data_IF_352660380407
#
_entry.id   IF_352660380407
#
_cell.length_a   1.000
_cell.length_b   1.000
_cell.length_c   1.000
_cell.angle_alpha   90.00
_cell.angle_beta   90.00
_cell.angle_gamma   90.00
#
_symmetry.space_group_name_H-M   'P 1'
#
loop_
_entity.id
_entity.type
_entity.pdbx_description
1 polymer ?
#
# COMPACT_ATOMS: atom_id res chain seq x y z
N UNK A 1 -4.93 25.03 -7.15
CA UNK A 1 -4.59 23.99 -6.25
C UNK A 1 -3.12 24.64 -5.02
N UNK A 2 -2.31 26.18 -5.83
CA UNK A 2 -1.41 26.42 -4.98
C UNK A 2 -0.22 25.23 -5.08
N UNK A 3 -0.17 24.50 -6.42
CA UNK A 3 1.13 23.47 -6.15
C UNK A 3 1.74 23.77 -7.51
N UNK A 4 3.16 23.99 -7.39
CA UNK A 4 4.21 24.51 -8.79
C UNK A 4 4.07 22.75 -8.85
N UNK A 5 4.35 22.56 -9.97
CA UNK A 5 4.66 21.55 -11.08
C UNK A 5 5.62 21.47 -12.04
N UNK A 6 6.73 21.20 -11.96
CA UNK A 6 7.52 21.22 -13.09
C UNK A 6 7.41 20.59 -14.49
N UNK A 7 8.32 21.08 -14.87
CA UNK A 7 8.03 20.83 -16.64
C UNK A 7 7.90 19.44 -16.83
N UNK A 8 8.20 18.61 -16.45
CA UNK A 8 7.88 16.89 -16.76
C UNK A 8 6.30 16.25 -15.95
N UNK A 9 6.07 17.04 -15.02
CA UNK A 9 4.91 16.96 -13.89
C UNK A 9 3.89 17.66 -14.95
N UNK A 10 3.81 18.52 -15.31
CA UNK A 10 3.37 19.57 -16.40
C UNK A 10 3.16 18.94 -17.67
N UNK A 11 3.92 18.27 -18.20
CA UNK A 11 3.90 17.22 -19.69
C UNK A 11 2.89 16.10 -19.24
N UNK A 12 2.97 15.89 -18.37
CA UNK A 12 2.82 14.50 -17.89
C UNK A 12 1.26 14.46 -17.39
N UNK A 13 0.38 15.66 -16.96
CA UNK A 13 -1.03 16.01 -16.96
C UNK A 13 -1.59 16.38 -18.31
N UNK A 14 -0.55 16.67 -18.86
CA UNK A 14 -1.53 17.43 -20.76
C UNK A 14 -1.48 16.14 -20.79
N UNK A 15 -0.60 14.95 -21.27
CA UNK A 15 -0.62 13.89 -22.31
C UNK A 15 -1.69 13.11 -21.61
N UNK A 16 -1.73 13.24 -19.94
CA UNK A 16 -2.79 12.28 -19.44
C UNK A 16 -4.44 12.70 -19.79
N UNK A 17 -4.46 13.49 -20.17
CA UNK A 17 -6.11 14.39 -20.22
C UNK A 17 -5.96 14.34 -22.21
N UNK A 18 -5.07 14.68 -23.49
CA UNK A 18 -5.12 14.14 -24.58
C UNK A 18 -5.25 12.87 -24.70
N UNK A 19 -4.77 11.79 -24.01
CA UNK A 19 -4.73 10.03 -24.93
C UNK A 19 -5.81 9.84 -23.83
N UNK A 20 -6.47 8.80 -24.28
CA UNK A 20 -7.21 7.28 -24.26
C UNK A 20 -6.78 6.35 -23.04
N UNK A 21 -5.69 6.55 -23.00
CA UNK A 21 -4.76 5.33 -21.83
C UNK A 21 -3.54 6.20 -21.90
N UNK A 22 -3.21 6.22 -20.65
CA UNK A 22 -1.84 6.62 -20.17
C UNK A 22 -1.35 6.24 -18.99
N UNK A 23 -0.05 6.13 -19.29
CA UNK A 23 0.91 5.58 -18.08
C UNK A 23 1.80 6.28 -17.31
N UNK A 24 1.66 6.55 -16.18
CA UNK A 24 2.44 7.48 -15.58
C UNK A 24 3.11 6.81 -14.17
N UNK A 25 4.87 6.51 -14.57
CA UNK A 25 5.50 5.89 -13.46
C UNK A 25 7.17 6.65 -12.52
N UNK A 26 6.82 6.28 -11.57
CA UNK A 26 8.11 6.58 -11.13
C UNK A 26 7.95 6.14 -9.82
N UNK A 27 9.31 6.24 -8.89
CA UNK A 27 9.36 5.96 -7.53
C UNK A 27 8.94 6.67 -6.55
N UNK A 28 9.10 6.16 -5.23
CA UNK A 28 8.38 6.66 -4.32
C UNK A 28 8.97 7.91 -3.79
N UNK A 29 7.70 8.84 -3.82
CA UNK A 29 8.78 10.83 -3.78
C UNK A 29 8.29 11.08 -4.73
N UNK A 30 8.47 11.03 -5.75
CA UNK A 30 8.09 11.86 -7.08
C UNK A 30 7.46 11.96 -7.46
N UNK A 31 6.34 12.50 -6.28
CA UNK A 31 5.01 13.29 -6.71
C UNK A 31 4.06 12.34 -7.66
N UNK A 32 4.11 11.22 -7.98
CA UNK A 32 2.58 10.84 -8.75
C UNK A 32 1.83 11.05 -8.32
N UNK A 33 1.05 11.40 -7.07
CA UNK A 33 -0.13 11.66 -6.41
C UNK A 33 -0.53 13.02 -6.54
N UNK A 34 0.58 14.06 -6.67
CA UNK A 34 0.29 14.81 -6.64
C UNK A 34 0.01 15.93 -8.42
N UNK A 35 0.54 14.27 -9.19
CA UNK A 35 0.04 14.94 -10.47
C UNK A 35 -1.30 14.27 -10.99
N UNK A 36 -1.60 13.18 -10.13
CA UNK A 36 -2.93 12.58 -10.15
C UNK A 36 -3.91 13.84 -9.55
N UNK A 37 -3.50 14.57 -8.49
CA UNK A 37 -4.56 15.63 -8.36
C UNK A 37 -4.56 16.57 -9.18
N UNK A 38 -3.10 16.92 -10.30
CA UNK A 38 -3.20 18.28 -11.22
C UNK A 38 -4.23 17.58 -12.12
N UNK A 39 -3.72 16.32 -12.37
CA UNK A 39 -4.86 15.89 -13.60
C UNK A 39 -6.78 15.54 -13.33
N UNK A 40 -6.55 15.59 -12.01
CA UNK A 40 -8.36 15.35 -11.59
C UNK A 40 -8.60 16.91 -11.92
N UNK A 41 -7.61 17.26 -11.70
CA UNK A 41 -7.98 18.97 -11.38
C UNK A 41 -8.42 19.53 -12.52
N UNK A 42 -7.57 19.56 -13.82
CA UNK A 42 -7.38 19.66 -15.14
C UNK A 42 -8.87 19.36 -15.66
N UNK A 43 -8.90 17.48 -15.77
CA UNK A 43 -10.22 17.30 -15.99
C UNK A 43 -11.13 18.01 -15.66
N UNK A 44 -11.80 17.96 -14.66
CA UNK A 44 -12.82 18.82 -13.85
C UNK A 44 -13.14 19.95 -14.19
N UNK A 45 -12.19 20.78 -14.40
CA UNK A 45 -12.21 22.25 -15.55
C UNK A 45 -12.52 22.02 -16.40
N UNK A 46 -11.59 21.19 -17.22
CA UNK A 46 -12.27 20.68 -19.12
C UNK A 46 -14.15 20.37 -18.97
N UNK A 47 -14.33 19.75 -18.32
CA UNK A 47 -15.51 18.76 -18.29
C UNK A 47 -16.62 19.90 -17.41
N UNK A 48 -16.17 20.76 -16.67
CA UNK A 48 -17.14 21.91 -15.85
C UNK A 48 -17.52 20.74 -14.64
N UNK A 49 -16.92 19.88 -14.09
CA UNK A 49 -17.15 19.39 -13.09
C UNK A 49 -16.66 19.95 -11.84
N UNK A 50 -18.06 19.85 -10.61
CA UNK A 50 -17.99 20.50 -9.67
C UNK A 50 -16.88 19.21 -8.68
N UNK A 51 -16.15 19.33 -8.24
CA UNK A 51 -15.53 18.35 -7.30
C UNK A 51 -15.69 18.35 -5.72
N UNK A 52 -16.43 19.09 -5.34
CA UNK A 52 -16.76 19.08 -4.19
C UNK A 52 -18.65 18.51 -3.92
N UNK A 53 -18.98 18.13 -5.44
CA UNK A 53 -19.92 17.37 -5.23
C UNK A 53 -19.57 15.97 -5.68
N UNK A 54 -19.40 15.22 -4.57
CA UNK A 54 -18.68 13.79 -4.56
C UNK A 54 -19.12 12.65 -5.15
N UNK A 55 -20.68 13.13 -5.13
CA UNK A 55 -21.60 11.81 -5.88
C UNK A 55 -21.25 12.11 -7.00
N UNK A 56 -21.76 11.22 -8.06
CA UNK A 56 -22.08 10.86 -9.20
C UNK A 56 -21.11 11.80 -10.35
N UNK A 57 -19.72 11.93 -10.01
CA UNK A 57 -18.52 12.27 -10.80
C UNK A 57 -18.21 11.59 -11.74
N UNK A 58 -17.87 11.66 -13.45
CA UNK A 58 -17.47 10.81 -14.29
C UNK A 58 -15.76 10.05 -14.12
N UNK A 59 -15.27 10.18 -12.64
CA UNK A 59 -13.64 9.55 -12.78
C UNK A 59 -14.26 8.97 -11.53
N UNK A 60 -13.27 7.64 -12.17
CA UNK A 60 -13.42 6.15 -11.06
C UNK A 60 -12.15 6.47 -10.37
N UNK A 61 -11.79 6.19 -9.18
CA UNK A 61 -10.40 6.14 -8.69
C UNK A 61 -10.31 4.69 -8.29
N UNK A 62 -9.40 3.54 -8.52
CA UNK A 62 -9.45 2.24 -8.16
C UNK A 62 -8.03 2.21 -7.68
N UNK A 63 -7.66 0.70 -6.36
CA UNK A 63 -6.54 0.45 -6.58
C UNK A 63 -6.19 -1.13 -6.07
N UNK A 64 -5.68 -1.92 -6.37
CA UNK A 64 -5.57 -2.88 -5.86
C UNK A 64 -5.73 -3.44 -4.53
N UNK A 65 -5.72 -2.75 -3.65
CA UNK A 65 -5.94 -3.14 -2.29
C UNK A 65 -6.46 -2.01 -1.43
N UNK A 66 -7.22 -2.35 -0.24
CA UNK A 66 -8.08 -1.56 0.43
C UNK A 66 -6.83 -0.72 0.75
N UNK A 67 -6.42 -0.69 1.25
CA UNK A 67 -5.23 0.34 1.71
C UNK A 67 -4.64 1.18 0.56
N UNK A 68 -4.18 0.91 -0.15
CA UNK A 68 -4.01 2.01 -1.39
C UNK A 68 -5.15 2.94 -2.08
N UNK A 69 -6.72 2.36 -2.13
CA UNK A 69 -7.81 3.27 -2.24
C UNK A 69 -7.64 4.23 -1.37
N UNK A 70 -7.62 3.66 0.37
CA UNK A 70 -8.32 4.36 0.91
C UNK A 70 -7.45 5.44 1.18
N UNK A 71 -5.40 5.37 0.56
CA UNK A 71 -4.68 6.37 1.08
C UNK A 71 -4.94 7.26 -0.38
N UNK A 72 -5.66 6.91 -1.35
CA UNK A 72 -5.83 8.00 -2.60
C UNK A 72 -7.11 8.59 -2.21
N UNK A 73 -8.28 7.83 -1.44
CA UNK A 73 -9.20 8.95 -0.97
C UNK A 73 -8.49 9.67 0.00
N UNK A 74 -7.97 9.86 0.76
CA UNK A 74 -7.19 11.00 1.71
C UNK A 74 -6.79 11.74 0.85
N UNK A 75 -5.38 11.65 0.08
CA UNK A 75 -5.06 12.39 -1.03
C UNK A 75 -5.54 13.39 -2.06
N UNK A 76 -6.93 12.42 -2.45
CA UNK A 76 -7.57 13.39 -3.42
C UNK A 76 -8.72 13.79 -2.99
N UNK A 77 -9.27 13.89 -1.62
CA UNK A 77 -10.39 13.57 -1.06
C UNK A 77 -11.90 13.46 -2.17
N UNK A 78 -11.21 12.45 -3.24
CA UNK A 78 -12.58 11.76 -3.76
C UNK A 78 -12.49 10.29 -3.30
N UNK A 79 -14.23 9.97 -3.82
CA UNK A 79 -14.30 8.33 -3.35
C UNK A 79 -13.25 7.73 -4.31
N UNK A 80 -13.16 6.25 -3.41
CA UNK A 80 -12.02 5.41 -4.21
C UNK A 80 -12.26 4.03 -2.90
N UNK A 81 -12.16 3.28 -4.28
CA UNK A 81 -12.46 1.69 -3.90
C UNK A 81 -11.07 0.48 -4.74
N UNK A 82 -11.52 -0.18 -3.73
CA UNK A 82 -10.86 -1.46 -4.97
C UNK A 82 -10.81 -1.69 -6.34
N UNK A 83 -10.49 -2.53 -7.27
CA UNK A 83 -10.75 -2.70 -8.02
C UNK A 83 -11.68 -3.91 -7.91
N UNK A 84 -11.45 -5.04 -7.24
CA UNK A 84 -12.38 -5.68 -6.92
C UNK A 84 -13.76 -5.27 -6.65
N UNK A 85 -13.96 -4.67 -5.96
CA UNK A 85 -15.35 -3.76 -5.34
C UNK A 85 -15.95 -2.92 -6.50
N UNK A 86 -14.83 -2.32 -7.52
CA UNK A 86 -15.73 -1.59 -8.60
C UNK A 86 -15.90 -2.93 -9.57
N UNK A 87 -15.40 -3.93 -9.45
CA UNK A 87 -16.18 -5.09 -10.42
C UNK A 87 -16.92 -5.97 -9.73
N UNK A 88 -17.88 -5.29 -8.72
CA UNK A 88 -18.70 -6.27 -8.00
C UNK A 88 -18.28 -7.49 -7.71
N UNK A 89 -16.90 -8.02 -7.39
CA UNK A 89 -16.35 -8.73 -6.82
C UNK A 89 -16.09 -9.08 -5.42
N UNK A 90 -17.57 -9.13 -5.04
CA UNK A 90 -17.45 -9.15 -3.60
C UNK A 90 -17.56 -10.87 -3.07
N UNK A 91 -16.63 -11.68 -2.27
CA UNK A 91 -16.33 -12.48 -1.97
C UNK A 91 -17.70 -14.09 -2.03
N UNK A 92 -18.95 -13.87 -2.49
CA UNK A 92 -19.04 -15.25 -3.14
C UNK A 92 -19.29 -15.50 -4.50
N UNK A 93 -19.00 -16.71 -4.77
CA UNK A 93 -18.95 -16.73 -6.46
C UNK A 93 -19.63 -16.29 -7.34
N UNK A 94 -20.43 -15.28 -7.38
CA UNK A 94 -21.56 -15.41 -8.25
C UNK A 94 -21.10 -14.22 -9.51
N UNK A 95 -19.77 -14.67 -9.97
CA UNK A 95 -19.94 -13.99 -11.17
C UNK A 95 -21.26 -13.27 -12.46
N UNK A 96 -22.27 -13.50 -12.37
CA UNK A 96 -23.47 -13.24 -12.84
C UNK A 96 -23.96 -11.59 -13.33
N UNK A 97 -23.17 -10.78 -12.79
CA UNK A 97 -23.56 -9.55 -12.40
C UNK A 97 -22.06 -8.24 -13.47
N UNK A 98 -21.44 -9.41 -13.96
CA UNK A 98 -20.60 -8.35 -14.90
C UNK A 98 -20.98 -7.98 -16.43
N UNK A 99 -22.07 -7.21 -16.19
CA UNK A 99 -22.65 -6.92 -17.63
C UNK A 99 -22.76 -5.54 -18.04
N UNK A 100 -22.40 -4.90 -17.06
CA UNK A 100 -22.73 -3.36 -16.67
C UNK A 100 -20.97 -2.92 -16.89
N UNK A 101 -20.44 -2.17 -17.85
CA UNK A 101 -19.28 -1.35 -17.85
C UNK A 101 -19.17 -0.69 -16.57
N UNK A 102 -17.58 0.02 -16.43
CA UNK A 102 -17.57 0.50 -14.96
C UNK A 102 -18.00 2.06 -15.51
N UNK A 103 -19.08 2.67 -15.20
CA UNK A 103 -19.78 3.79 -15.57
C UNK A 103 -18.80 5.24 -14.79
N UNK A 104 -17.86 5.33 -15.92
CA UNK A 104 -16.74 6.65 -15.72
C UNK A 104 -16.27 6.98 -17.11
N UNK A 105 -16.42 8.05 -16.90
CA UNK A 105 -15.49 8.95 -18.03
C UNK A 105 -13.81 8.39 -18.02
N UNK A 106 -13.44 8.66 -17.22
CA UNK A 106 -12.05 8.71 -16.31
C UNK A 106 -11.86 7.57 -15.51
N UNK A 107 -10.92 6.99 -15.51
CA UNK A 107 -10.67 5.57 -14.68
C UNK A 107 -9.20 6.03 -14.24
N UNK A 108 -8.38 5.65 -12.69
CA UNK A 108 -7.59 6.30 -12.73
C UNK A 108 -7.25 5.44 -11.60
N UNK A 109 -5.91 4.24 -11.90
CA UNK A 109 -5.90 3.09 -11.07
C UNK A 109 -4.34 3.41 -11.03
N UNK A 110 -4.51 3.64 -8.99
CA UNK A 110 -3.21 3.19 -8.60
C UNK A 110 -2.43 2.12 -8.10
N UNK A 111 -0.90 2.00 -7.89
CA UNK A 111 -0.40 1.12 -7.29
C UNK A 111 -0.29 -0.28 -8.34
N UNK A 112 -0.77 0.16 -9.54
CA UNK A 112 -0.60 -0.53 -10.82
C UNK A 112 0.27 -1.95 -10.98
N UNK A 113 1.86 -1.60 -10.39
CA UNK A 113 2.53 -3.00 -10.02
C UNK A 113 2.33 -3.76 -9.27
N UNK A 114 0.89 -3.78 -8.66
CA UNK A 114 0.41 -5.10 -7.98
C UNK A 114 -0.83 -5.49 -8.82
N UNK A 115 -1.20 -5.37 -9.57
CA UNK A 115 -1.96 -5.86 -10.44
C UNK A 115 -1.92 -6.58 -11.62
N UNK A 116 -2.17 -8.08 -10.96
CA UNK A 116 -1.86 -9.61 -12.25
C UNK A 116 -2.49 -9.68 -13.28
N UNK A 117 -2.65 -10.55 -13.66
CA UNK A 117 -2.61 -10.62 -15.66
C UNK A 117 -4.17 -10.60 -15.18
N UNK A 118 -4.86 -11.69 -14.51
CA UNK A 118 -6.25 -11.91 -14.60
C UNK A 118 -7.39 -10.77 -13.70
N UNK A 119 -6.72 -9.98 -13.11
CA UNK A 119 -7.33 -8.34 -12.51
C UNK A 119 -7.48 -7.80 -13.66
N UNK A 120 -6.28 -7.39 -14.25
CA UNK A 120 -5.89 -6.89 -15.20
C UNK A 120 -7.22 -7.02 -16.77
N UNK A 121 -7.51 -8.30 -16.38
CA UNK A 121 -8.40 -8.89 -17.63
C UNK A 121 -9.66 -8.33 -17.36
N UNK A 122 -9.72 -8.68 -15.98
CA UNK A 122 -11.24 -8.30 -15.51
C UNK A 122 -11.23 -6.76 -15.91
N UNK A 123 -10.40 -6.03 -15.02
CA UNK A 123 -10.71 -4.67 -15.45
C UNK A 123 -10.68 -3.92 -17.04
N UNK A 124 -9.74 -4.21 -17.61
CA UNK A 124 -9.48 -3.64 -19.28
C UNK A 124 -11.47 -4.31 -19.74
N UNK A 125 -11.72 -5.85 -19.36
CA UNK A 125 -12.54 -6.20 -20.29
C UNK A 125 -14.10 -5.12 -19.82
N UNK A 126 -13.76 -4.60 -18.63
CA UNK A 126 -15.26 -4.10 -18.26
C UNK A 126 -15.25 -2.11 -18.44
N UNK A 127 -14.00 -1.73 -19.17
CA UNK A 127 -14.11 -0.79 -19.27
C UNK A 127 -14.07 -0.16 -20.99
N UNK A 128 -15.69 0.82 -20.94
CA UNK A 128 -15.61 1.55 -22.17
C UNK A 128 -14.91 1.47 -23.03
N UNK A 129 -15.04 1.42 -24.23
CA UNK A 129 -14.09 2.37 -25.31
C UNK A 129 -14.11 3.59 -25.45
N UNK A 130 -14.82 4.21 -24.65
CA UNK A 130 -15.13 5.80 -24.62
C UNK A 130 -14.32 6.72 -23.54
N UNK A 131 -14.14 5.54 -22.41
CA UNK A 131 -13.85 5.81 -20.98
C UNK A 131 -12.45 6.03 -21.49
N UNK A 132 -11.51 7.23 -20.59
CA UNK A 132 -10.19 7.36 -20.57
C UNK A 132 -9.34 6.56 -19.67
N UNK A 133 -8.52 5.99 -19.35
CA UNK A 133 -7.53 4.93 -18.33
C UNK A 133 -6.01 6.04 -17.94
N UNK A 134 -5.68 6.05 -16.77
CA UNK A 134 -4.85 6.45 -16.27
C UNK A 134 -4.41 5.38 -15.46
N UNK A 135 -2.91 5.00 -16.03
CA UNK A 135 -2.63 3.84 -15.11
C UNK A 135 -1.49 4.05 -14.55
N UNK A 136 -1.05 3.82 -13.06
CA UNK A 136 -0.15 5.13 -11.89
C UNK A 136 0.37 3.57 -11.96
N UNK A 137 2.11 3.29 -11.71
CA UNK A 137 2.71 2.61 -10.38
C UNK A 137 4.24 2.73 -10.47
N UNK A 138 4.59 1.94 -9.95
CA UNK A 138 6.04 1.64 -10.00
C UNK A 138 7.13 0.90 -10.70
N UNK A 139 7.48 1.04 -11.73
CA UNK A 139 7.77 -0.79 -12.41
C UNK A 139 9.32 -1.43 -11.76
N UNK A 140 9.89 -0.43 -10.57
CA UNK A 140 10.96 -0.86 -9.65
C UNK A 140 10.58 -1.72 -8.70
N UNK A 141 8.97 -0.99 -8.31
CA UNK A 141 8.33 -2.40 -7.18
C UNK A 141 8.29 -3.48 -7.23
N UNK A 142 8.07 -4.70 -6.62
CA UNK A 142 8.00 -6.00 -6.28
C UNK A 142 6.52 -6.10 -6.95
N UNK A 143 6.63 -7.33 -8.18
CA UNK A 143 5.27 -7.70 -8.67
C UNK A 143 4.32 -8.18 -8.22
N UNK A 144 3.28 -8.01 -8.68
CA UNK A 144 2.02 -8.83 -8.57
C UNK A 144 2.59 -10.65 -7.36
N UNK A 145 1.59 -10.83 -6.93
CA UNK A 145 1.93 -12.15 -6.00
C UNK A 145 1.47 -13.54 -6.95
N UNK A 146 0.42 -12.97 -7.23
CA UNK A 146 -0.23 -13.58 -8.58
C UNK A 146 -0.04 -13.80 -9.88
N UNK A 147 0.25 -14.86 -11.06
CA UNK A 147 1.19 -14.55 -12.32
C UNK A 147 0.71 -13.35 -13.07
N UNK A 148 1.93 -12.72 -13.57
CA UNK A 148 1.47 -11.46 -14.41
C UNK A 148 2.38 -10.50 -14.13
N UNK A 149 3.01 -9.40 -15.01
CA UNK A 149 3.93 -8.24 -14.54
C UNK A 149 3.28 -7.49 -15.85
N UNK A 150 1.70 -6.98 -15.79
CA UNK A 150 1.21 -5.95 -16.63
C UNK A 150 1.58 -4.89 -16.52
N UNK A 151 2.20 -4.08 -15.28
CA UNK A 151 2.36 -3.14 -15.62
C UNK A 151 4.26 -2.72 -16.68
N UNK A 152 4.97 -3.78 -15.98
CA UNK A 152 6.43 -3.80 -16.62
C UNK A 152 5.98 -3.92 -18.32
N UNK A 153 4.70 -5.04 -18.55
CA UNK A 153 4.88 -5.33 -20.17
C UNK A 153 3.91 -4.20 -20.64
N UNK A 154 2.76 -3.73 -20.21
CA UNK A 154 2.37 -2.07 -20.90
C UNK A 154 3.93 -1.03 -21.19
N UNK A 155 4.41 -1.14 -20.50
CA UNK A 155 5.52 -0.17 -19.99
C UNK A 155 6.43 -0.53 -21.78
N UNK A 156 6.45 -1.68 -22.26
CA UNK A 156 7.17 -2.18 -23.36
C UNK A 156 6.62 -1.85 -25.13
N UNK A 157 5.07 -1.11 -24.65
CA UNK A 157 4.49 -1.04 -25.61
C UNK A 157 4.35 0.74 -26.14
N UNK A 158 5.28 0.62 -27.30
CA UNK A 158 5.59 2.09 -28.10
C UNK A 158 4.53 2.88 -28.26
N UNK A 159 3.33 2.54 -28.49
CA UNK A 159 2.17 3.02 -28.89
C UNK A 159 1.54 3.72 -27.97
N UNK A 160 1.63 2.90 -26.19
CA UNK A 160 0.67 3.58 -25.60
C UNK A 160 1.99 4.75 -24.50
N UNK A 161 1.42 6.07 -25.00
CA UNK A 161 2.20 7.19 -24.17
C UNK A 161 2.49 6.93 -22.59
N UNK A 162 3.83 7.43 -22.44
CA UNK A 162 3.83 7.34 -20.73
C UNK A 162 4.78 8.74 -20.65
N UNK A 163 4.93 8.43 -18.76
CA UNK A 163 5.66 9.54 -19.02
C UNK A 163 6.64 8.93 -17.30
N UNK A 164 7.43 9.17 -17.38
CA UNK A 164 8.49 8.48 -15.90
C UNK A 164 8.79 10.03 -14.79
N UNK A 165 8.35 9.05 -13.78
CA UNK A 165 8.77 10.93 -13.47
C UNK A 165 10.16 9.96 -11.93
N UNK A 166 11.40 11.51 -12.27
CA UNK A 166 12.51 10.79 -11.89
C UNK A 166 13.02 12.02 -10.63
N UNK A 167 12.47 12.80 -10.08
CA UNK A 167 12.97 13.88 -9.31
C UNK A 167 12.34 13.13 -7.95
N UNK A 168 12.87 13.37 -7.40
CA UNK A 168 12.39 12.91 -5.99
C UNK A 168 12.43 14.35 -5.48
N UNK A 169 10.63 14.64 -4.69
CA UNK A 169 10.85 15.40 -3.87
C UNK A 169 10.63 15.66 -2.57
N UNK A 170 10.68 14.70 -1.85
CA UNK A 170 10.92 14.27 -0.09
C UNK A 170 12.23 14.82 0.31
N UNK A 171 12.13 15.19 1.08
CA UNK A 171 13.04 15.84 1.89
C UNK A 171 14.02 15.39 2.66
N UNK A 172 14.66 14.02 1.39
CA UNK A 172 15.23 13.34 1.51
C UNK A 172 16.77 12.90 0.60
N UNK A 173 16.90 14.52 0.02
CA UNK A 173 18.47 14.66 -0.56
C UNK A 173 19.64 14.61 0.60
N UNK A 174 19.64 13.90 1.96
CA UNK A 174 20.23 13.52 2.64
C UNK A 174 20.34 12.19 3.13
N UNK A 175 19.11 11.64 3.08
CA UNK A 175 19.03 10.51 3.46
C UNK A 175 19.81 9.14 2.45
N UNK A 176 20.77 8.81 3.08
CA UNK A 176 21.49 7.69 2.50
C UNK A 176 20.43 6.09 2.48
N UNK A 177 19.59 6.12 2.98
CA UNK A 177 18.25 4.64 2.76
C UNK A 177 17.60 5.24 1.24
N UNK A 178 17.75 6.63 1.05
CA UNK A 178 16.49 6.39 -0.60
C UNK A 178 17.57 6.57 -1.47
N UNK A 179 19.40 6.92 -1.07
CA UNK A 179 20.04 7.08 -2.13
C UNK A 179 20.53 5.43 -2.04
N UNK A 180 20.63 4.09 -1.43
CA UNK A 180 20.83 3.09 -1.09
C UNK A 180 19.92 2.24 -1.93
N UNK A 181 18.49 2.54 -1.68
CA UNK A 181 17.60 2.15 -2.52
C UNK A 181 17.51 2.29 -3.77
N UNK A 182 17.75 4.12 -4.25
CA UNK A 182 17.82 4.12 -5.82
C UNK A 182 19.38 3.49 -6.85
N UNK A 183 20.13 3.36 -5.90
CA UNK A 183 21.03 2.25 -6.44
C UNK A 183 20.80 1.19 -6.76
N UNK A 184 20.17 0.54 -5.75
CA UNK A 184 19.43 -1.13 -6.03
C UNK A 184 19.06 -1.00 -7.05
N UNK A 185 17.81 -0.47 -7.15
CA UNK A 185 16.92 -0.27 -7.91
C UNK A 185 17.72 -0.43 -9.48
N UNK A 186 18.83 0.40 -9.67
CA UNK A 186 20.02 0.48 -10.87
C UNK A 186 20.83 -0.61 -11.03
N UNK A 187 20.54 -1.84 -10.33
CA UNK A 187 21.56 -2.76 -10.02
C UNK A 187 22.72 -2.97 -9.59
N UNK A 188 22.89 -1.80 -8.83
CA UNK A 188 24.36 -0.70 -8.48
C UNK A 188 24.10 -1.54 -6.90
N UNK A 189 24.85 -2.13 -6.34
CA UNK A 189 25.16 -2.18 -5.20
C UNK A 189 26.97 -1.43 -4.98
N UNK A 190 26.74 0.05 -3.43
CA UNK A 190 27.76 0.60 -3.41
C UNK A 190 28.31 -0.33 -2.85
N UNK A 191 29.90 0.39 -2.71
CA UNK A 191 31.11 -0.38 -1.82
C UNK A 191 30.88 -0.13 -0.30
N UNK A 192 30.36 0.89 -0.05
CA UNK A 192 29.76 1.29 1.21
C UNK A 192 28.60 1.13 1.95
N UNK A 193 27.84 0.16 1.58
CA UNK A 193 26.51 -0.32 1.70
C UNK A 193 26.36 -1.03 2.76
N UNK A 194 28.03 -1.71 3.51
CA UNK A 194 27.47 -2.12 4.81
C UNK A 194 28.12 -1.25 5.77
N UNK A 195 28.53 -0.38 5.53
CA UNK A 195 29.11 0.91 6.78
C UNK A 195 27.64 1.17 7.15
N UNK A 196 27.74 1.70 8.49
CA UNK A 196 26.99 2.77 9.21
C UNK A 196 26.47 3.84 8.60
N UNK A 197 25.75 4.55 8.88
CA UNK A 197 25.18 5.65 8.36
C UNK A 197 24.42 6.29 9.36
N UNK A 198 24.39 7.55 9.49
CA UNK A 198 23.36 8.10 10.10
C UNK A 198 21.75 7.89 10.53
N UNK A 199 21.35 7.20 9.07
CA UNK A 199 19.87 6.50 8.84
C UNK A 199 19.61 5.11 8.82
N UNK A 200 20.87 4.75 8.63
CA UNK A 200 20.86 2.64 8.47
C UNK A 200 21.63 2.15 9.19
N UNK A 201 22.18 1.04 9.31
CA UNK A 201 22.92 -0.07 9.65
C UNK A 201 22.70 -1.25 8.67
N UNK A 202 23.54 -1.97 8.63
CA UNK A 202 23.72 -3.31 8.28
C UNK A 202 24.70 -4.21 9.19
N UNK A 203 24.30 -5.58 9.26
CA UNK A 203 24.98 -6.35 10.33
C UNK A 203 24.53 -8.10 9.51
N UNK A 204 25.80 -8.31 8.97
CA UNK A 204 25.87 -9.46 8.42
C UNK A 204 25.99 -10.89 9.67
N UNK A 205 24.86 -11.30 9.74
CA UNK A 205 24.74 -12.39 10.96
C UNK A 205 24.63 -13.82 10.29
N UNK A 206 24.65 -14.52 11.04
CA UNK A 206 23.97 -16.08 10.52
C UNK A 206 22.57 -16.23 11.15
N UNK A 207 21.89 -16.85 10.42
CA UNK A 207 19.96 -16.75 10.49
C UNK A 207 19.58 -16.96 12.20
N UNK A 208 20.70 -17.76 12.95
CA UNK A 208 20.36 -18.12 14.45
C UNK A 208 21.00 -17.43 15.40
N UNK A 209 21.40 -15.83 14.75
CA UNK A 209 21.52 -14.81 15.75
C UNK A 209 20.45 -13.79 15.55
N UNK A 210 19.53 -13.81 14.09
CA UNK A 210 19.18 -12.51 14.09
C UNK A 210 17.48 -12.30 15.18
N UNK A 211 17.46 -13.07 16.36
CA UNK A 211 16.44 -12.60 17.00
C UNK A 211 17.26 -11.78 18.26
N UNK A 212 18.39 -12.40 18.77
CA UNK A 212 19.38 -11.93 19.31
C UNK A 212 19.55 -10.22 19.12
N UNK A 213 19.97 -10.31 17.70
CA UNK A 213 20.45 -8.89 17.62
C UNK A 213 19.21 -8.17 17.27
N UNK A 214 17.73 -8.25 16.88
CA UNK A 214 16.70 -7.53 16.91
C UNK A 214 16.35 -7.61 18.31
N UNK A 215 16.25 -8.31 19.17
CA UNK A 215 16.31 -8.06 20.49
C UNK A 215 17.09 -6.48 21.25
N UNK A 216 19.00 -6.75 21.02
CA UNK A 216 19.34 -5.50 21.18
C UNK A 216 19.11 -4.53 20.50
N UNK A 217 19.03 -4.51 19.22
CA UNK A 217 18.67 -3.29 18.46
C UNK A 217 17.04 -2.66 19.31
N UNK A 218 15.75 -3.48 19.16
CA UNK A 218 14.90 -3.25 19.64
C UNK A 218 14.96 -2.20 21.19
N UNK A 219 15.58 -2.93 22.01
CA UNK A 219 16.16 -2.25 23.73
C UNK A 219 16.90 -0.85 23.01
N UNK A 220 17.72 -0.59 22.37
CA UNK A 220 18.34 0.73 21.81
C UNK A 220 17.41 1.71 21.39
N UNK A 221 16.60 1.12 20.57
CA UNK A 221 15.53 2.09 19.93
C UNK A 221 14.87 2.93 21.18
N UNK A 222 13.72 1.50 22.17
CA UNK A 222 12.83 2.28 23.11
C UNK A 222 13.94 2.95 23.94
N UNK A 223 15.06 2.62 24.42
CA UNK A 223 16.14 3.46 25.20
C UNK A 223 16.26 4.65 24.59
N UNK A 224 16.45 4.98 23.54
CA UNK A 224 16.47 6.29 22.50
C UNK A 224 15.16 7.63 22.49
N UNK A 225 13.64 6.63 23.03
CA UNK A 225 12.67 7.00 23.32
C UNK A 225 12.20 6.60 21.94
N UNK A 226 11.97 5.73 21.09
CA UNK A 226 11.31 5.94 19.73
C UNK A 226 10.15 4.53 20.30
N UNK A 227 8.88 5.10 20.02
CA UNK A 227 7.84 4.23 20.48
C UNK A 227 7.51 3.08 19.99
N UNK A 228 7.07 2.53 20.69
CA UNK A 228 6.65 0.88 20.02
C UNK A 228 6.46 0.98 18.80
N UNK A 229 5.03 1.68 18.93
CA UNK A 229 4.26 1.69 17.89
C UNK A 229 4.88 2.08 16.60
N UNK A 230 5.88 2.98 16.34
CA UNK A 230 6.81 3.19 15.36
C UNK A 230 7.57 2.81 14.74
N UNK A 231 7.92 1.64 15.71
CA UNK A 231 8.70 0.18 15.01
C UNK A 231 8.13 -0.75 14.34
N UNK A 232 9.04 -1.26 13.06
CA UNK A 232 8.57 -2.17 12.58
C UNK A 232 9.52 -3.32 11.93
N UNK A 233 9.39 -4.65 12.17
CA UNK A 233 10.15 -5.27 11.42
C UNK A 233 9.79 -6.33 10.80
N UNK A 234 10.06 -6.24 9.23
CA UNK A 234 10.14 -6.81 8.00
C UNK A 234 10.49 -8.16 8.17
N UNK A 235 10.14 -9.53 7.76
CA UNK A 235 10.79 -10.52 7.30
C UNK A 235 10.17 -11.53 6.41
N UNK A 236 11.18 -12.10 5.30
CA UNK A 236 11.07 -12.89 4.27
C UNK A 236 9.72 -13.69 4.25
N UNK A 237 10.20 -14.59 5.41
CA UNK A 237 9.54 -15.88 5.94
C UNK A 237 8.51 -15.92 7.37
N UNK A 238 7.55 -16.84 6.83
CA UNK A 238 6.61 -16.93 7.90
C UNK A 238 7.64 -18.12 8.84
N UNK A 239 7.98 -19.21 8.90
CA UNK A 239 8.97 -20.24 9.12
C UNK A 239 10.29 -19.66 9.75
N UNK A 240 10.63 -20.88 10.79
CA UNK A 240 11.84 -20.51 11.35
C UNK A 240 12.67 -19.58 12.04
N UNK A 241 13.38 -19.57 12.41
CA UNK A 241 14.17 -19.27 13.58
C UNK A 241 13.67 -17.40 13.56
N UNK A 242 14.35 -16.95 12.01
CA UNK A 242 13.87 -15.63 11.78
C UNK A 242 12.85 -15.61 11.16
N UNK A 243 11.67 -16.07 11.55
CA UNK A 243 10.86 -16.12 10.84
C UNK A 243 9.43 -15.23 11.41
N UNK A 244 8.60 -14.92 10.05
CA UNK A 244 7.83 -14.04 11.45
C UNK A 244 6.67 -14.05 12.20
N UNK A 245 6.28 -15.63 12.33
CA UNK A 245 6.25 -16.11 13.56
C UNK A 245 6.86 -15.98 15.34
N UNK A 246 7.80 -16.45 15.04
CA UNK A 246 9.17 -16.65 16.19
C UNK A 246 9.55 -14.41 16.65
N UNK A 247 9.52 -13.82 15.35
CA UNK A 247 10.30 -12.40 15.64
C UNK A 247 8.45 -11.75 16.41
N UNK A 248 7.14 -12.75 15.47
CA UNK A 248 6.60 -11.92 16.78
C UNK A 248 6.00 -12.10 17.62
N UNK A 249 6.25 -13.16 18.22
CA UNK A 249 6.62 -14.29 19.66
C UNK A 249 7.43 -13.17 20.31
N UNK A 250 8.76 -12.92 20.27
CA UNK A 250 9.77 -12.07 20.65
C UNK A 250 9.59 -10.87 20.38
N UNK A 251 8.66 -10.23 19.82
CA UNK A 251 8.39 -8.76 19.86
C UNK A 251 7.19 -8.39 20.68
N UNK A 252 6.21 -9.68 20.98
CA UNK A 252 5.22 -9.23 22.09
C UNK A 252 5.79 -9.05 23.47
N UNK A 253 7.02 -10.49 23.45
CA UNK A 253 7.23 -10.50 24.79
C UNK A 253 8.49 -9.33 25.11
N UNK A 254 8.87 -8.71 24.36
CA UNK A 254 9.73 -7.30 24.72
C UNK A 254 8.65 -6.21 24.91
N UNK A 255 7.65 -6.41 24.13
CA UNK A 255 6.94 -4.90 23.61
C UNK A 255 5.58 -4.76 24.79
N UNK A 256 5.31 -6.08 25.17
CA UNK A 256 4.24 -6.13 25.96
C UNK A 256 4.08 -7.01 26.19
N UNK A 257 5.11 -7.52 27.48
CA UNK A 257 5.35 -8.78 28.28
C UNK A 257 4.52 -9.04 29.57
N UNK A 258 3.82 -10.61 28.95
CA UNK A 258 2.72 -11.39 30.12
C UNK A 258 2.54 -10.74 31.54
N UNK A 259 2.12 -9.84 31.71
CA UNK A 259 1.99 -9.87 33.26
C UNK A 259 0.55 -10.82 34.16
N UNK A 260 1.24 -11.00 35.36
CA UNK A 260 0.42 -11.98 36.36
C UNK A 260 -0.97 -11.55 36.20
N UNK A 261 -2.46 -12.80 36.04
CA UNK A 261 -3.46 -12.34 35.65
C UNK A 261 -4.00 -11.26 34.50
N UNK A 262 -3.23 -11.42 33.89
CA UNK A 262 -3.46 -10.90 32.02
C UNK A 262 -4.54 -11.76 31.67
N UNK A 263 -5.55 -11.16 31.05
CA UNK A 263 -6.24 -11.98 30.25
C UNK A 263 -5.59 -12.08 29.02
N UNK A 264 -5.80 -13.01 28.09
CA UNK A 264 -5.16 -13.34 26.79
C UNK A 264 -6.01 -14.42 26.14
N UNK A 265 -6.51 -14.05 25.10
CA UNK A 265 -7.17 -15.61 23.83
C UNK A 265 -5.58 -15.66 23.17
N UNK A 266 -6.29 -17.53 22.93
CA UNK A 266 -4.96 -18.26 22.31
C UNK A 266 -5.45 -18.59 20.82
N UNK A 267 -5.07 -18.19 20.10
CA UNK A 267 -5.12 -18.32 18.54
C UNK A 267 -3.90 -19.69 18.28
N UNK A 268 -4.32 -20.75 17.27
CA UNK A 268 -3.56 -21.78 16.79
C UNK A 268 -1.73 -20.91 16.95
N UNK A 269 -1.35 -19.95 16.51
CA UNK A 269 -0.09 -19.66 16.12
C UNK A 269 0.49 -18.40 16.84
N UNK A 270 -0.75 -17.41 17.98
CA UNK A 270 -0.37 -16.08 18.46
C UNK A 270 -1.64 -16.98 19.94
N UNK A 271 -0.59 -15.66 20.87
CA UNK A 271 -1.47 -15.42 22.17
C UNK A 271 -1.97 -14.02 22.15
N UNK A 272 -2.87 -13.26 21.75
CA UNK A 272 -3.77 -12.23 21.80
C UNK A 272 -3.45 -11.64 23.00
N UNK A 273 -3.00 -10.17 23.64
CA UNK A 273 -3.36 -9.69 25.06
C UNK A 273 -3.81 -7.88 24.56
N UNK A 274 -4.19 -7.49 25.68
CA UNK A 274 -4.63 -6.16 25.69
C UNK A 274 -3.05 -4.94 25.31
N UNK A 275 -3.31 -4.24 24.55
CA UNK A 275 -2.37 -3.48 24.27
C UNK A 275 -0.95 -3.86 22.93
N UNK A 276 -1.34 -4.89 22.71
CA UNK A 276 -0.78 -5.46 21.34
C UNK A 276 -0.97 -4.81 20.01
N UNK A 277 -0.22 -4.64 19.69
CA UNK A 277 0.12 -4.23 18.17
C UNK A 277 0.04 -5.51 16.64
N UNK A 278 -1.04 -5.23 16.27
CA UNK A 278 -1.82 -5.84 15.31
C UNK A 278 -1.81 -5.50 14.10
N UNK A 279 -2.15 -6.59 12.85
CA UNK A 279 -2.59 -6.06 11.04
C UNK A 279 -3.47 -7.17 10.51
N UNK A 280 -4.42 -6.59 10.34
CA UNK A 280 -5.39 -6.94 9.48
C UNK A 280 -5.46 -7.70 8.70
N UNK A 281 -5.60 -9.00 8.10
CA UNK A 281 -5.09 -9.68 7.41
C UNK A 281 -6.11 -9.91 6.01
N UNK A 282 -7.57 -9.85 6.49
CA UNK A 282 -8.27 -9.80 5.12
C UNK A 282 -9.18 -8.69 5.17
N UNK A 283 -9.94 -7.83 4.08
CA UNK A 283 -10.61 -7.47 3.68
C UNK A 283 -11.66 -7.63 4.36
N UNK A 284 -12.62 -6.22 5.08
CA UNK A 284 -13.84 -6.35 5.78
C UNK A 284 -14.06 -5.18 5.49
N UNK A 285 -15.18 -5.07 4.24
CA UNK A 285 -15.69 -3.94 3.82
C UNK A 285 -17.06 -3.09 4.91
N UNK A 286 -17.43 -4.30 5.68
CA UNK A 286 -18.65 -3.26 6.21
C UNK A 286 -18.23 -2.75 7.74
N UNK A 287 -16.98 -3.49 8.23
CA UNK A 287 -16.02 -2.00 8.99
C UNK A 287 -15.27 -1.36 8.51
N UNK A 288 -15.53 -1.21 7.17
CA UNK A 288 -14.38 -0.52 6.60
C UNK A 288 -12.90 -0.89 7.33
N UNK A 289 -12.65 -1.95 7.35
CA UNK A 289 -11.07 -2.49 7.81
C UNK A 289 -10.51 -3.50 6.23
N UNK A 290 -9.48 -2.85 6.24
CA UNK A 290 -8.83 -3.62 5.14
C UNK A 290 -7.28 -4.42 5.23
N UNK A 291 -6.87 -5.31 4.29
CA UNK A 291 -5.69 -5.88 4.48
C UNK A 291 -4.87 -4.93 4.89
N UNK A 292 -3.76 -5.04 5.94
CA UNK A 292 -2.46 -4.57 6.21
C UNK A 292 -2.99 -3.42 6.82
N UNK A 293 -3.84 -2.81 7.46
CA UNK A 293 -4.46 -2.56 8.35
C UNK A 293 -3.62 -2.48 9.90
N UNK A 294 -3.21 -1.68 10.23
CA UNK A 294 -2.46 -1.32 11.94
C UNK A 294 -3.49 -0.91 12.89
N UNK A 295 -3.92 -1.56 14.11
CA UNK A 295 -4.19 -1.64 15.08
C UNK A 295 -4.08 -1.99 16.30
N UNK A 296 -4.36 -1.72 17.26
CA UNK A 296 -3.51 -1.87 18.91
C UNK A 296 -5.09 -2.92 19.68
N UNK A 297 -4.92 -3.86 20.21
CA UNK A 297 -5.85 -4.32 20.95
C UNK A 297 -6.19 -3.78 22.37
N UNK A 298 -7.01 -2.93 22.30
CA UNK A 298 -7.86 -2.11 22.93
C UNK A 298 -8.57 -2.89 24.58
N UNK A 299 -9.05 -3.97 24.15
CA UNK A 299 -9.89 -4.94 25.20
C UNK A 299 -10.02 -6.12 24.52
N UNK A 300 -10.19 -7.01 25.32
CA UNK A 300 -10.36 -9.19 25.24
C UNK A 300 -11.57 -8.98 26.13
N UNK A 301 -13.18 -9.27 25.59
CA UNK A 301 -13.51 -9.57 25.58
C UNK A 301 -14.67 -10.96 25.94
N UNK A 302 -14.60 -11.56 27.05
CA UNK A 302 -14.83 -13.50 26.91
C UNK A 302 -16.31 -13.54 26.36
N UNK A 303 -16.35 -14.89 25.96
CA UNK A 303 -17.54 -15.09 25.56
C UNK A 303 -18.80 -15.25 26.39
N UNK A 304 -18.80 -15.04 27.48
CA UNK A 304 -19.54 -15.46 28.85
C UNK A 304 -19.97 -13.75 28.85
N UNK A 305 -19.60 -12.61 28.31
CA UNK A 305 -20.30 -11.35 28.13
C UNK A 305 -20.71 -10.70 26.91
N UNK A 306 -20.41 -11.54 25.76
CA UNK A 306 -20.89 -10.93 24.65
C UNK A 306 -22.14 -12.14 23.84
N UNK A 307 -22.94 -10.65 23.31
CA UNK A 307 -23.81 -11.51 22.56
C UNK A 307 -23.89 -12.68 21.57
N UNK A 308 -22.34 -12.88 21.09
CA UNK A 308 -22.67 -14.04 20.02
C UNK A 308 -21.92 -14.90 20.88
N UNK A 309 -21.61 -14.68 22.01
CA UNK A 309 -21.04 -15.95 22.99
C UNK A 309 -19.74 -16.30 22.55
N UNK A 310 -18.97 -15.68 21.79
CA UNK A 310 -17.80 -15.84 21.30
C UNK A 310 -16.87 -14.74 22.27
N UNK A 311 -15.63 -15.41 21.83
CA UNK A 311 -14.66 -14.30 22.75
C UNK A 311 -14.27 -12.92 21.83
N UNK A 312 -14.49 -12.39 22.32
CA UNK A 312 -14.37 -10.82 21.20
C UNK A 312 -12.74 -9.47 21.40
N UNK A 313 -12.15 -9.74 20.29
CA UNK A 313 -11.23 -8.17 20.75
C UNK A 313 -11.53 -7.14 19.76
N UNK A 314 -11.15 -6.22 20.56
CA UNK A 314 -12.03 -4.71 20.52
C UNK A 314 -10.24 -4.03 19.74
N UNK A 315 -10.38 -3.66 18.72
CA UNK A 315 -8.92 -3.21 18.37
C UNK A 315 -9.72 -1.51 17.66
N UNK A 316 -8.40 -0.57 18.15
CA UNK A 316 -8.40 0.49 17.55
C UNK A 316 -7.30 0.73 16.43
#
# INVERSE_FOLDING_TARGET
>A
LGIEYDNIQKQAICDAIQNKVFILTGGPGTGKTTVINGIIAVYALLEGLDLRKKSNLPILLAAPTGRAARRMNELTALPSATIHRHLGMTGDDDTSHLEDYLDADFIIVDEFSMVDTWLANQLFSNISSNSKILIVGDSDQLPSVSPGQVLADLLHIPLIPQTRLEKIYRQSEESTIVTLASQIRQGILPADFTQKKADRSYFEIASGHIPATIEKILGAALRSGIPARDIQVLAPMYRGTAGIDAINQLMQNLLNPSQKDQLSFEAPQCHYRKGDKVIHLVNDAEINVFNGDLGAITDLIPGKYTESKQDEIVID
#
